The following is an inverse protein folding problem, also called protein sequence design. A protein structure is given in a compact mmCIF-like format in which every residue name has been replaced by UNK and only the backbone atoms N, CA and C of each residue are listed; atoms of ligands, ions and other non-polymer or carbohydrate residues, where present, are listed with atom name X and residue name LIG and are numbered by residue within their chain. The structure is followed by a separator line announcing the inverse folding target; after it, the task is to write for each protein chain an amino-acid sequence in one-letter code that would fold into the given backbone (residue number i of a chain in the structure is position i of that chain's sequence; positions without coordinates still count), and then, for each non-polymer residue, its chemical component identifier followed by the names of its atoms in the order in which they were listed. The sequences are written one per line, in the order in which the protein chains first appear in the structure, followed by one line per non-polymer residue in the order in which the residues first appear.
data_IF_062592430797
#
_entry.id   IF_062592430797
#
_cell.length_a   1.000
_cell.length_b   1.000
_cell.length_c   1.000
_cell.angle_alpha   90.00
_cell.angle_beta   90.00
_cell.angle_gamma   90.00
#
_symmetry.space_group_name_H-M   'P 1'
#
loop_
_entity.id
_entity.type
_entity.pdbx_description
1 polymer ?
#
# COMPACT_ATOMS: atom_id res chain seq x y z
N UNK A 1 14.15 54.96 -5.15
CA UNK A 1 15.09 53.92 -5.42
C UNK A 1 15.75 52.82 -4.56
N UNK A 2 14.24 52.07 -3.98
CA UNK A 2 14.95 50.70 -2.88
C UNK A 2 14.16 50.06 -3.20
N UNK A 3 13.40 49.52 -4.42
CA UNK A 3 12.36 48.72 -4.39
C UNK A 3 12.86 47.55 -5.52
N UNK A 4 13.84 47.89 -6.52
CA UNK A 4 13.88 46.96 -7.43
C UNK A 4 15.24 45.87 -7.26
N UNK A 5 15.62 45.58 -5.91
CA UNK A 5 16.77 44.30 -5.39
C UNK A 5 16.34 43.49 -4.69
N UNK A 6 15.24 43.24 -4.59
CA UNK A 6 14.44 42.21 -4.43
C UNK A 6 13.83 40.64 -5.09
N UNK A 7 14.24 41.43 -6.61
CA UNK A 7 13.80 40.31 -7.32
C UNK A 7 14.65 39.39 -8.10
N UNK A 8 16.01 39.95 -7.89
CA UNK A 8 16.61 39.03 -8.77
C UNK A 8 17.17 37.69 -7.92
N UNK A 9 16.84 37.84 -6.86
CA UNK A 9 17.51 36.30 -5.61
C UNK A 9 16.95 35.53 -5.63
N UNK A 10 15.37 35.91 -5.93
CA UNK A 10 14.41 34.80 -5.93
C UNK A 10 14.47 33.62 -7.36
N UNK A 11 14.89 34.40 -8.21
CA UNK A 11 15.25 33.23 -9.29
C UNK A 11 16.66 32.53 -9.39
N UNK A 12 17.37 32.94 -8.74
CA UNK A 12 18.49 32.27 -9.08
C UNK A 12 18.28 30.79 -7.82
N UNK A 13 17.63 30.78 -7.21
CA UNK A 13 17.43 29.87 -5.96
C UNK A 13 16.69 28.77 -6.43
N UNK A 14 15.34 28.61 -7.10
CA UNK A 14 14.79 27.94 -7.84
C UNK A 14 15.25 27.04 -9.39
N UNK A 15 16.24 27.67 -9.84
CA UNK A 15 16.98 27.35 -11.00
C UNK A 15 17.84 25.98 -10.61
N UNK A 16 18.41 26.40 -9.17
CA UNK A 16 19.99 25.06 -8.72
C UNK A 16 18.87 23.99 -8.50
N UNK A 17 17.64 24.18 -7.77
CA UNK A 17 16.80 22.76 -7.15
C UNK A 17 16.52 21.96 -8.41
N UNK A 18 16.04 22.39 -9.42
CA UNK A 18 15.71 22.23 -10.90
C UNK A 18 16.83 21.49 -11.27
N UNK A 19 17.81 21.69 -11.14
CA UNK A 19 19.27 21.13 -11.67
C UNK A 19 19.61 19.99 -11.03
N UNK A 20 19.56 19.74 -9.49
CA UNK A 20 19.84 18.50 -8.59
C UNK A 20 19.07 17.44 -8.61
N UNK A 21 17.75 17.84 -9.35
CA UNK A 21 16.95 16.63 -9.97
C UNK A 21 17.25 15.62 -10.92
N UNK A 22 18.08 16.35 -12.17
CA UNK A 22 18.83 15.69 -13.64
C UNK A 22 19.58 14.55 -12.87
N UNK A 23 20.42 14.63 -11.76
CA UNK A 23 21.94 14.06 -11.78
C UNK A 23 21.73 12.59 -10.88
N UNK A 24 20.31 12.29 -10.56
CA UNK A 24 20.30 10.82 -10.26
C UNK A 24 19.01 10.53 -11.62
N UNK A 25 19.43 10.86 -12.42
CA UNK A 25 19.49 9.81 -14.00
C UNK A 25 19.62 8.44 -13.74
N UNK A 26 18.89 7.55 -12.38
CA UNK A 26 19.19 5.98 -12.64
C UNK A 26 17.92 5.91 -13.06
N UNK A 27 17.61 6.04 -14.11
CA UNK A 27 16.66 5.02 -14.82
C UNK A 27 16.98 3.27 -15.47
N UNK A 28 16.77 2.92 -14.25
CA UNK A 28 16.77 1.43 -14.48
C UNK A 28 16.35 0.57 -15.37
N UNK A 29 16.34 1.22 -16.48
CA UNK A 29 15.67 0.17 -17.91
C UNK A 29 16.30 -1.02 -17.73
N UNK A 30 15.30 -1.95 -16.90
CA UNK A 30 15.07 -3.56 -17.09
C UNK A 30 15.15 -3.88 -18.48
N UNK A 31 16.51 -3.34 -19.43
CA UNK A 31 16.35 -3.95 -20.87
C UNK A 31 16.25 -5.55 -20.15
N UNK A 32 14.49 -6.27 -20.58
CA UNK A 32 14.61 -7.67 -20.82
C UNK A 32 15.43 -7.60 -21.82
N UNK A 33 16.37 -9.17 -21.96
CA UNK A 33 17.15 -9.21 -23.07
C UNK A 33 16.31 -9.52 -24.09
N UNK A 34 16.56 -8.91 -25.39
CA UNK A 34 15.85 -8.47 -26.25
C UNK A 34 16.16 -9.94 -27.16
N UNK A 35 14.55 -10.93 -27.29
CA UNK A 35 14.88 -11.53 -27.80
C UNK A 35 15.47 -12.05 -29.00
N UNK A 36 16.27 -12.95 -29.09
CA UNK A 36 17.15 -13.45 -30.36
C UNK A 36 16.71 -13.67 -31.77
N UNK A 37 15.46 -13.77 -31.71
CA UNK A 37 14.17 -13.98 -32.64
C UNK A 37 13.19 -12.47 -32.79
N UNK A 38 13.12 -11.83 -33.79
CA UNK A 38 12.15 -11.19 -34.74
C UNK A 38 10.83 -12.22 -34.93
N UNK A 39 9.55 -11.72 -34.31
CA UNK A 39 8.76 -12.42 -34.55
C UNK A 39 7.65 -11.01 -34.30
N UNK A 40 6.96 -11.51 -35.46
CA UNK A 40 5.50 -10.53 -35.39
C UNK A 40 3.85 -11.10 -35.34
N UNK A 41 3.40 -10.97 -33.93
CA UNK A 41 1.96 -11.31 -33.61
C UNK A 41 0.97 -10.92 -34.22
N UNK A 42 1.11 -9.71 -34.65
CA UNK A 42 0.28 -9.12 -35.59
C UNK A 42 -0.16 -10.29 -37.00
N UNK A 43 0.72 -9.96 -37.59
CA UNK A 43 0.68 -11.04 -39.16
C UNK A 43 0.21 -11.97 -38.79
N UNK A 44 0.82 -13.34 -37.83
CA UNK A 44 0.46 -14.67 -37.54
C UNK A 44 -0.90 -14.86 -37.29
N UNK A 45 -1.36 -13.89 -35.50
CA UNK A 45 -2.35 -13.84 -35.57
C UNK A 45 -3.76 -13.31 -36.00
N UNK A 46 -3.53 -12.14 -36.54
CA UNK A 46 -4.75 -11.29 -37.09
C UNK A 46 -4.71 -11.45 -38.57
N UNK A 47 -3.52 -11.56 -39.15
CA UNK A 47 -3.04 -11.12 -40.62
C UNK A 47 -3.42 -12.43 -41.55
N UNK A 48 -3.05 -13.63 -40.75
CA UNK A 48 -3.37 -14.89 -41.12
C UNK A 48 -3.97 -15.68 -40.41
N UNK A 49 -4.46 -15.17 -39.54
CA UNK A 49 -5.70 -15.88 -38.60
C UNK A 49 -5.24 -17.23 -38.69
N UNK A 50 -3.53 -17.50 -37.63
CA UNK A 50 -3.66 -18.34 -36.70
C UNK A 50 -3.90 -18.65 -35.23
N UNK A 51 -4.47 -19.87 -34.94
CA UNK A 51 -4.78 -19.60 -33.48
C UNK A 51 -3.67 -19.78 -32.78
N UNK A 52 -3.58 -19.29 -31.02
CA UNK A 52 -3.08 -19.35 -30.34
C UNK A 52 -1.97 -20.23 -30.01
N UNK A 53 -2.56 -21.65 -30.02
CA UNK A 53 -2.31 -22.85 -29.72
C UNK A 53 -1.68 -23.37 -30.86
N UNK A 54 -2.11 -22.50 -31.99
CA UNK A 54 -1.38 -23.24 -33.09
C UNK A 54 0.19 -23.81 -32.98
N UNK A 55 0.56 -22.48 -32.01
CA UNK A 55 2.18 -22.30 -31.84
C UNK A 55 2.85 -22.25 -30.30
N UNK A 56 1.90 -22.20 -29.16
CA UNK A 56 1.69 -22.07 -28.14
C UNK A 56 0.80 -23.63 -27.26
N UNK A 57 1.82 -24.60 -26.92
CA UNK A 57 1.38 -25.73 -26.76
C UNK A 57 0.13 -25.91 -24.94
N UNK A 58 -0.03 -24.46 -24.89
CA UNK A 58 -0.64 -23.86 -23.62
C UNK A 58 -1.70 -24.56 -22.83
N UNK A 59 -2.40 -25.71 -23.75
CA UNK A 59 -3.34 -26.76 -23.18
C UNK A 59 -2.93 -27.45 -22.25
N UNK A 60 -1.10 -27.87 -22.75
CA UNK A 60 -0.58 -29.43 -21.96
C UNK A 60 0.68 -28.49 -20.83
N UNK A 61 0.42 -27.14 -20.21
CA UNK A 61 1.22 -26.83 -19.52
C UNK A 61 0.09 -26.86 -18.02
N UNK A 62 1.17 -27.62 -17.07
CA UNK A 62 0.53 -27.55 -15.54
C UNK A 62 1.44 -26.67 -14.44
N UNK A 63 2.21 -25.88 -15.41
CA UNK A 63 3.14 -25.13 -14.08
C UNK A 63 3.08 -23.74 -14.86
N UNK A 64 3.25 -22.65 -14.72
CA UNK A 64 3.82 -21.45 -14.56
C UNK A 64 5.01 -21.05 -14.96
N UNK A 65 5.83 -22.05 -14.82
CA UNK A 65 7.37 -22.05 -15.44
C UNK A 65 7.63 -22.86 -16.73
N UNK A 66 6.80 -23.61 -17.10
CA UNK A 66 6.93 -24.20 -18.46
C UNK A 66 7.06 -23.45 -19.53
N UNK A 67 8.04 -23.47 -20.50
CA UNK A 67 8.49 -23.08 -21.36
C UNK A 67 7.16 -23.24 -22.59
N UNK A 68 6.48 -21.92 -22.88
CA UNK A 68 5.00 -22.66 -24.03
C UNK A 68 5.98 -21.77 -25.34
N UNK A 69 7.07 -21.50 -25.50
CA UNK A 69 7.81 -21.07 -26.54
C UNK A 69 8.24 -21.97 -27.87
N UNK A 70 7.45 -21.51 -28.88
CA UNK A 70 7.39 -22.89 -30.09
C UNK A 70 8.89 -22.82 -30.14
N UNK A 71 9.71 -24.37 -30.43
CA UNK A 71 10.63 -24.55 -31.15
C UNK A 71 10.53 -24.53 -32.66
N UNK A 72 11.76 -24.12 -33.32
CA UNK A 72 12.49 -23.92 -34.89
C UNK A 72 11.64 -24.74 -35.67
N UNK A 73 11.16 -25.92 -35.64
CA UNK A 73 10.76 -26.95 -36.17
C UNK A 73 9.36 -26.27 -36.44
N UNK A 74 8.64 -26.20 -35.74
CA UNK A 74 7.43 -25.67 -36.10
C UNK A 74 7.17 -24.63 -36.58
N UNK A 75 8.29 -23.18 -36.61
CA UNK A 75 8.13 -22.09 -37.79
C UNK A 75 8.51 -22.50 -38.92
N UNK A 76 9.38 -24.04 -38.89
CA UNK A 76 9.97 -24.80 -40.21
C UNK A 76 8.64 -25.17 -40.90
N UNK A 77 7.40 -25.54 -40.79
CA UNK A 77 6.74 -25.94 -41.45
C UNK A 77 6.48 -25.50 -42.35
N UNK A 78 6.33 -24.00 -42.08
CA UNK A 78 5.82 -22.53 -43.04
C UNK A 78 6.63 -21.85 -43.60
N UNK A 79 7.91 -22.10 -42.82
CA UNK A 79 8.85 -21.27 -43.14
C UNK A 79 9.94 -22.11 -44.07
N UNK A 80 9.73 -22.58 -45.24
CA UNK A 80 10.39 -23.46 -45.59
C UNK A 80 10.84 -22.94 -46.89
N UNK A 81 10.49 -21.94 -47.24
CA UNK A 81 10.81 -21.72 -49.01
C UNK A 81 9.80 -21.82 -50.13
N UNK A 82 8.74 -22.72 -49.69
CA UNK A 82 7.28 -22.58 -50.57
C UNK A 82 6.15 -21.68 -50.27
N UNK A 83 5.96 -21.46 -48.63
CA UNK A 83 4.89 -20.93 -47.83
C UNK A 83 5.07 -19.26 -47.60
N UNK A 84 6.47 -19.68 -46.97
CA UNK A 84 7.10 -18.08 -46.43
C UNK A 84 8.28 -18.71 -46.52
N UNK A 85 9.42 -17.41 -46.58
CA UNK A 85 11.11 -17.44 -47.01
C UNK A 85 11.42 -18.58 -45.17
N UNK A 86 12.60 -18.90 -45.65
CA UNK A 86 13.40 -19.64 -45.02
C UNK A 86 14.44 -18.63 -44.85
N UNK A 87 14.61 -17.76 -44.87
CA UNK A 87 15.89 -17.07 -44.98
C UNK A 87 16.50 -16.64 -43.37
N UNK A 88 17.43 -17.20 -42.61
CA UNK A 88 17.53 -16.95 -41.16
C UNK A 88 17.64 -15.44 -40.89
N UNK A 89 17.78 -14.33 -41.62
CA UNK A 89 18.06 -12.87 -40.97
C UNK A 89 16.77 -12.11 -40.75
N UNK A 90 15.52 -13.01 -41.21
CA UNK A 90 14.55 -12.55 -41.15
C UNK A 90 13.67 -12.42 -39.94
N UNK A 91 14.41 -13.99 -39.06
CA UNK A 91 13.94 -13.97 -38.14
C UNK A 91 14.72 -14.18 -37.09
N UNK A 92 16.46 -14.30 -37.03
CA UNK A 92 17.24 -14.16 -35.93
C UNK A 92 17.62 -12.47 -36.01
N UNK A 93 17.93 -11.50 -35.53
CA UNK A 93 18.99 -10.43 -34.82
C UNK A 93 19.97 -10.33 -35.08
N UNK A 94 20.74 -12.03 -34.88
CA UNK A 94 22.37 -11.89 -34.86
C UNK A 94 21.90 -13.37 -35.22
N UNK A 95 22.38 -13.99 -36.61
CA UNK A 95 22.24 -15.42 -37.07
C UNK A 95 23.53 -15.64 -36.26
N UNK A 96 24.30 -14.78 -36.16
CA UNK A 96 25.94 -15.94 -35.49
C UNK A 96 26.00 -16.24 -34.22
N UNK A 97 25.10 -15.35 -33.58
CA UNK A 97 24.87 -15.51 -31.78
C UNK A 97 23.53 -15.76 -31.27
N UNK A 98 22.81 -16.98 -31.97
CA UNK A 98 21.90 -17.34 -31.66
C UNK A 98 21.39 -17.79 -30.41
N UNK A 99 20.68 -17.11 -29.26
CA UNK A 99 20.62 -17.33 -27.62
C UNK A 99 19.22 -17.81 -27.65
N UNK A 100 19.49 -18.58 -26.53
CA UNK A 100 17.94 -19.52 -25.99
C UNK A 100 17.05 -18.23 -25.07
N UNK A 101 16.19 -18.93 -24.82
CA UNK A 101 15.28 -17.91 -23.94
C UNK A 101 15.72 -18.30 -22.35
N UNK A 102 16.23 -17.73 -21.59
CA UNK A 102 16.09 -18.18 -20.24
C UNK A 102 15.02 -18.46 -19.46
N UNK A 103 15.52 -19.73 -18.63
CA UNK A 103 14.00 -20.32 -18.40
C UNK A 103 14.07 -19.02 -16.93
N UNK A 104 12.59 -18.75 -16.45
CA UNK A 104 12.76 -17.80 -15.26
C UNK A 104 11.95 -18.78 -13.91
N UNK A 105 12.75 -18.62 -13.56
CA UNK A 105 11.50 -19.38 -11.94
C UNK A 105 10.61 -18.43 -11.95
N UNK A 106 9.33 -18.98 -11.72
CA UNK A 106 8.16 -18.48 -11.20
C UNK A 106 7.83 -19.16 -9.95
N UNK A 107 7.25 -18.41 -9.18
CA UNK A 107 6.89 -18.57 -7.80
C UNK A 107 5.69 -18.82 -7.76
N UNK A 108 4.94 -18.52 -8.98
CA UNK A 108 3.27 -18.44 -8.75
C UNK A 108 3.06 -20.01 -9.07
N UNK A 109 1.98 -20.80 -8.44
CA UNK A 109 1.30 -21.40 -8.75
C UNK A 109 0.07 -21.34 -10.01
N UNK A 110 0.49 -21.91 -11.37
CA UNK A 110 -0.59 -21.81 -12.00
C UNK A 110 -0.68 -22.60 -13.41
N UNK A 111 -1.71 -23.31 -13.73
CA UNK A 111 -1.91 -24.07 -14.57
C UNK A 111 -2.61 -23.55 -15.77
N UNK A 112 -1.56 -23.35 -17.24
CA UNK A 112 -2.83 -23.58 -18.58
C UNK A 112 -3.71 -23.85 -18.75
N UNK A 113 -3.60 -25.37 -18.83
CA UNK A 113 -4.10 -26.53 -18.85
C UNK A 113 -5.96 -26.34 -18.12
N UNK A 114 -5.44 -26.57 -17.16
CA UNK A 114 -6.89 -25.66 -16.55
C UNK A 114 -7.61 -24.93 -16.51
N UNK A 115 -6.88 -23.71 -17.37
CA UNK A 115 -7.76 -22.66 -17.24
C UNK A 115 -8.27 -22.91 -18.73
N UNK A 116 -7.67 -23.44 -19.44
CA UNK A 116 -7.60 -23.67 -21.21
C UNK A 116 -8.95 -24.71 -21.48
N UNK A 117 -9.07 -25.85 -20.36
CA UNK A 117 -10.23 -26.83 -20.16
C UNK A 117 -11.48 -25.82 -19.84
N UNK A 118 -11.38 -24.76 -19.32
CA UNK A 118 -12.48 -24.08 -19.00
C UNK A 118 -13.02 -23.19 -20.00
N UNK A 119 -12.28 -22.97 -21.00
CA UNK A 119 -12.71 -22.33 -22.28
C UNK A 119 -12.79 -20.67 -21.86
N UNK A 120 -11.69 -20.69 -21.12
CA UNK A 120 -10.86 -18.94 -21.04
C UNK A 120 -10.38 -18.62 -22.41
N UNK A 121 -10.85 -17.83 -23.15
CA UNK A 121 -9.71 -17.17 -24.18
C UNK A 121 -8.57 -16.39 -23.72
N UNK A 122 -7.56 -16.73 -24.58
CA UNK A 122 -5.88 -16.43 -24.48
C UNK A 122 -5.95 -14.89 -24.17
N UNK A 123 -6.68 -14.09 -24.62
CA UNK A 123 -6.81 -12.60 -24.86
C UNK A 123 -7.90 -11.90 -23.53
N UNK A 124 -8.06 -12.62 -22.35
CA UNK A 124 -8.60 -12.68 -21.47
C UNK A 124 -7.60 -12.34 -20.48
N UNK A 125 -6.35 -12.99 -20.74
CA UNK A 125 -5.16 -12.80 -20.03
C UNK A 125 -4.18 -12.02 -20.11
N UNK A 126 -3.74 -12.30 -21.92
CA UNK A 126 -2.57 -11.75 -22.87
C UNK A 126 -3.46 -10.44 -23.26
N UNK A 127 -3.97 -9.67 -23.25
CA UNK A 127 -4.53 -8.72 -23.51
C UNK A 127 -3.68 -7.94 -24.89
N UNK A 128 -4.56 -8.03 -26.12
CA UNK A 128 -3.76 -6.95 -27.21
C UNK A 128 -2.41 -7.86 -27.77
N UNK A 129 -2.13 -8.97 -27.58
CA UNK A 129 -1.04 -10.04 -27.92
C UNK A 129 -1.19 -10.24 -29.09
N UNK A 130 -2.31 -10.71 -29.93
CA UNK A 130 -2.58 -10.61 -31.53
C UNK A 130 -2.52 -9.66 -31.96
N UNK A 131 -2.46 -8.36 -31.92
CA UNK A 131 -2.56 -7.17 -32.21
C UNK A 131 -1.36 -6.74 -32.22
N UNK A 132 -0.33 -6.85 -32.05
CA UNK A 132 0.82 -5.72 -31.67
C UNK A 132 2.31 -7.07 -32.55
N UNK A 133 3.08 -6.03 -33.31
CA UNK A 133 4.03 -6.53 -34.06
C UNK A 133 4.96 -7.39 -32.83
N UNK A 134 5.63 -6.69 -32.05
CA UNK A 134 6.26 -6.65 -30.82
C UNK A 134 6.00 -6.63 -29.90
N UNK A 135 5.92 -8.36 -28.57
CA UNK A 135 5.52 -8.28 -27.24
C UNK A 135 6.64 -7.46 -26.16
N UNK A 136 5.84 -6.93 -25.35
CA UNK A 136 6.78 -6.39 -24.34
C UNK A 136 5.94 -6.93 -22.90
N UNK A 137 6.90 -6.74 -21.46
CA UNK A 137 6.05 -7.50 -20.22
C UNK A 137 5.18 -6.79 -20.21
N UNK A 138 4.22 -5.69 -20.52
CA UNK A 138 2.99 -5.17 -20.97
C UNK A 138 1.95 -6.39 -21.09
N UNK A 139 2.35 -7.13 -21.90
CA UNK A 139 1.37 -8.59 -23.08
C UNK A 139 1.16 -9.58 -21.71
N UNK A 140 1.98 -9.62 -20.52
CA UNK A 140 2.31 -10.49 -19.70
C UNK A 140 0.78 -10.10 -18.45
N UNK A 141 -0.33 -10.95 -18.13
CA UNK A 141 -1.32 -10.60 -16.74
C UNK A 141 -0.68 -10.10 -15.98
N UNK A 142 -0.76 -8.99 -15.29
CA UNK A 142 -0.26 -8.80 -13.91
C UNK A 142 -1.45 -9.63 -13.15
N UNK A 143 -1.53 -8.88 -11.92
CA UNK A 143 -1.97 -10.17 -10.64
C UNK A 143 -3.66 -9.47 -10.70
N UNK A 144 -3.48 -8.36 -10.78
CA UNK A 144 -5.42 -7.93 -11.32
C UNK A 144 -6.19 -8.66 -11.85
N UNK A 145 -5.29 -8.94 -13.29
CA UNK A 145 -6.02 -9.77 -14.15
C UNK A 145 -6.64 -11.30 -13.76
N UNK A 146 -6.14 -11.97 -12.80
CA UNK A 146 -6.23 -12.86 -11.76
C UNK A 146 -7.42 -12.75 -11.28
N UNK A 147 -7.46 -11.86 -10.30
CA UNK A 147 -8.54 -11.36 -9.59
C UNK A 147 -9.97 -10.74 -10.39
N UNK A 148 -9.61 -10.31 -10.83
CA UNK A 148 -10.88 -10.29 -12.45
C UNK A 148 -11.94 -11.46 -12.52
N UNK A 149 -11.53 -12.77 -12.21
CA UNK A 149 -12.34 -13.88 -11.68
C UNK A 149 -11.97 -14.49 -10.63
N UNK A 150 -10.79 -14.29 -10.00
CA UNK A 150 -10.25 -15.20 -8.71
C UNK A 150 -10.65 -13.79 -7.39
N UNK A 151 -11.69 -13.51 -7.24
CA UNK A 151 -12.20 -11.93 -6.08
C UNK A 151 -12.31 -12.90 -5.09
N UNK A 152 -12.61 -13.46 -4.94
CA UNK A 152 -13.09 -14.58 -3.70
C UNK A 152 -14.86 -15.31 -3.70
N UNK A 153 -15.52 -14.83 -4.45
CA UNK A 153 -17.16 -14.81 -4.53
C UNK A 153 -17.05 -15.87 -6.12
N UNK A 154 -16.65 -15.60 -7.23
CA UNK A 154 -16.58 -16.10 -8.63
C UNK A 154 -15.78 -17.23 -8.09
N UNK A 155 -14.42 -17.05 -7.93
CA UNK A 155 -13.45 -17.87 -7.42
C UNK A 155 -12.66 -17.39 -6.18
N UNK A 156 -12.58 -18.67 -5.57
CA UNK A 156 -11.36 -18.12 -4.43
C UNK A 156 -10.32 -17.45 -5.14
N UNK A 157 -9.82 -16.94 -4.39
CA UNK A 157 -8.63 -15.47 -3.94
C UNK A 157 -7.73 -15.75 -2.79
N UNK A 158 -7.79 -17.18 -2.24
CA UNK A 158 -6.74 -17.78 -1.21
C UNK A 158 -5.42 -18.15 -1.64
N UNK A 159 -4.49 -17.02 -0.86
CA UNK A 159 -2.96 -16.77 -1.53
C UNK A 159 -2.22 -17.96 -1.56
N UNK A 160 -2.47 -18.78 -0.96
CA UNK A 160 -1.67 -20.27 -1.11
C UNK A 160 -2.35 -21.47 -1.95
N UNK A 161 -3.17 -20.85 -2.88
CA UNK A 161 -2.95 -21.62 -4.28
C UNK A 161 -2.65 -21.24 -5.16
N UNK A 162 -2.04 -19.83 -5.59
CA UNK A 162 -1.93 -18.65 -6.61
C UNK A 162 -0.06 -18.93 -6.35
N UNK A 163 0.93 -19.24 -4.84
CA UNK A 163 1.55 -18.76 -4.26
C UNK A 163 2.47 -19.42 -3.19
N UNK A 164 3.07 -19.92 -3.58
CA UNK A 164 4.08 -21.54 -3.19
C UNK A 164 4.54 -20.60 -2.23
N UNK A 165 4.74 -19.07 -1.36
CA UNK A 165 5.32 -18.20 -0.49
C UNK A 165 4.59 -17.49 -0.08
N UNK A 166 2.90 -17.56 0.20
CA UNK A 166 2.04 -16.38 0.30
C UNK A 166 2.21 -15.54 1.72
N UNK A 167 3.32 -16.77 2.84
CA UNK A 167 3.44 -15.35 4.00
C UNK A 167 4.76 -14.86 3.55
N UNK A 168 5.16 -14.79 3.25
CA UNK A 168 6.22 -13.75 2.81
C UNK A 168 5.74 -12.85 2.00
N UNK A 169 4.92 -13.23 1.23
CA UNK A 169 4.30 -12.16 0.58
C UNK A 169 3.07 -11.17 1.30
N UNK A 170 2.38 -11.83 2.04
CA UNK A 170 1.61 -11.49 3.26
C UNK A 170 2.16 -9.98 4.37
N UNK A 171 3.52 -10.60 4.56
CA UNK A 171 4.53 -10.05 5.22
C UNK A 171 5.21 -8.47 4.63
N UNK A 172 5.37 -8.62 3.18
CA UNK A 172 5.54 -7.65 2.43
C UNK A 172 4.79 -6.43 2.23
N UNK A 173 3.27 -7.42 1.97
CA UNK A 173 1.99 -5.98 1.95
C UNK A 173 1.60 -5.40 3.72
N UNK A 174 2.10 -6.32 4.29
CA UNK A 174 1.83 -5.90 5.52
C UNK A 174 2.91 -6.01 6.48
N UNK A 175 3.46 -4.95 6.47
CA UNK A 175 5.09 -5.18 7.17
C UNK A 175 4.74 -4.79 8.40
N UNK A 176 5.51 -4.66 9.54
CA UNK A 176 5.69 -4.32 11.39
C UNK A 176 5.28 -2.78 11.20
N UNK A 177 3.96 -2.17 11.98
CA UNK A 177 3.49 -1.32 12.05
C UNK A 177 2.41 -0.74 10.65
N UNK A 178 1.66 -1.37 9.96
CA UNK A 178 1.39 -1.59 8.88
C UNK A 178 -0.28 -1.19 9.38
N UNK A 179 -0.89 -1.85 10.79
CA UNK A 179 -1.96 -1.15 11.49
C UNK A 179 -1.75 0.02 11.80
N UNK A 180 -0.85 0.96 11.87
CA UNK A 180 -0.08 2.47 12.21
C UNK A 180 -0.47 3.22 11.37
N UNK A 181 0.47 2.58 9.87
CA UNK A 181 0.39 3.31 8.73
C UNK A 181 -0.20 2.99 7.44
N UNK A 182 -0.59 2.02 7.39
CA UNK A 182 -1.85 1.80 6.06
C UNK A 182 -2.58 2.84 6.04
N UNK A 183 -3.14 3.82 6.63
CA UNK A 183 -3.39 5.37 6.36
C UNK A 183 -3.30 6.06 5.54
N UNK A 184 -1.79 5.78 5.56
CA UNK A 184 -1.00 7.04 4.44
C UNK A 184 -1.04 6.08 2.97
N UNK A 185 -1.16 5.01 2.62
CA UNK A 185 -1.08 3.94 1.71
C UNK A 185 -2.59 4.01 1.34
N UNK A 186 -3.48 3.73 1.83
CA UNK A 186 -4.56 3.66 1.16
C UNK A 186 -5.61 5.57 1.14
N UNK A 187 -4.93 6.28 1.57
CA UNK A 187 -5.12 7.76 1.97
C UNK A 187 -4.54 8.43 0.16
N UNK A 188 -3.30 7.59 -0.17
CA UNK A 188 -3.21 7.45 -1.82
C UNK A 188 -3.48 6.90 -2.78
N UNK A 189 -4.38 5.66 -2.66
CA UNK A 189 -4.81 4.87 -3.65
C UNK A 189 -5.33 3.78 -2.74
N UNK A 190 -6.90 3.48 -2.16
CA UNK A 190 -7.15 2.75 -1.62
C UNK A 190 -7.96 2.08 -2.54
N UNK A 191 -7.63 1.86 -3.82
CA UNK A 191 -7.88 0.82 -4.75
C UNK A 191 -7.13 -0.40 -5.22
N UNK A 192 -5.55 0.21 -4.21
CA UNK A 192 -4.33 -0.95 -4.73
C UNK A 192 -4.74 -1.64 -3.60
N UNK A 193 -5.57 -1.92 -2.91
CA UNK A 193 -5.87 -3.11 -1.90
C UNK A 193 -6.98 -4.07 -2.34
N UNK A 194 -7.97 -3.58 -3.26
CA UNK A 194 -8.93 -4.32 -3.75
C UNK A 194 -8.78 -5.56 -4.71
N UNK A 195 -7.56 -5.23 -5.08
CA UNK A 195 -7.00 -6.75 -5.70
C UNK A 195 -7.35 -8.16 -4.16
N UNK A 196 -6.43 -7.88 -3.43
CA UNK A 196 -6.71 -8.90 -2.63
C UNK A 196 -7.70 -8.79 -1.32
N UNK A 197 -8.27 -7.13 -1.00
CA UNK A 197 -9.11 -7.17 -0.04
C UNK A 197 -10.38 -6.52 -0.68
N UNK A 198 -11.76 -7.30 -0.71
CA UNK A 198 -13.06 -6.72 -0.90
C UNK A 198 -13.56 -5.75 -0.18
N UNK A 199 -13.43 -4.41 -0.48
CA UNK A 199 -13.68 -3.19 0.00
C UNK A 199 -14.66 -3.01 1.15
N UNK A 200 -15.99 -3.63 0.88
CA UNK A 200 -16.86 -3.56 1.52
C UNK A 200 -17.10 -4.82 2.92
N UNK A 201 -15.99 -6.10 2.73
CA UNK A 201 -15.80 -6.83 3.75
C UNK A 201 -14.56 -6.75 4.28
N UNK A 202 -13.85 -6.34 3.77
CA UNK A 202 -11.83 -6.39 4.23
C UNK A 202 -11.83 -5.04 5.18
N UNK A 203 -12.06 -3.95 4.20
CA UNK A 203 -11.85 -2.84 4.87
C UNK A 203 -12.99 -3.05 6.06
N UNK A 204 -13.76 -3.09 6.02
CA UNK A 204 -15.38 -3.32 6.72
C UNK A 204 -15.27 -4.43 7.85
N UNK A 205 -14.31 -5.57 7.59
CA UNK A 205 -14.37 -6.94 8.72
C UNK A 205 -13.05 -6.22 9.80
N UNK A 206 -12.03 -5.73 9.23
CA UNK A 206 -10.87 -5.22 10.47
C UNK A 206 -11.94 -3.94 10.87
N UNK A 207 -12.66 -3.16 10.00
CA UNK A 207 -13.14 -1.98 10.82
C UNK A 207 -14.27 -2.30 11.75
N UNK A 208 -15.12 -3.52 11.65
CA UNK A 208 -16.43 -3.68 12.01
C UNK A 208 -16.17 -4.46 13.22
N UNK A 209 -14.90 -5.12 13.10
CA UNK A 209 -13.98 -5.86 14.32
C UNK A 209 -13.24 -4.53 14.97
N UNK A 210 -14.03 -3.94 15.97
CA UNK A 210 -13.36 -3.02 17.16
C UNK A 210 -12.57 -1.80 16.92
N UNK A 211 -12.36 -1.57 15.82
CA UNK A 211 -11.43 -0.77 15.23
C UNK A 211 -12.31 0.25 14.33
N UNK A 212 -13.18 0.80 14.16
CA UNK A 212 -14.41 1.67 13.47
C UNK A 212 -15.75 1.62 14.81
N UNK A 213 -16.26 0.60 15.15
CA UNK A 213 -17.79 0.74 15.76
C UNK A 213 -17.39 -0.21 16.93
N UNK A 214 -16.38 -0.79 17.41
CA UNK A 214 -16.56 -1.23 18.90
C UNK A 214 -16.10 0.31 19.90
N UNK A 215 -16.89 0.12 20.58
CA UNK A 215 -16.53 2.06 21.42
C UNK A 215 -14.74 1.38 21.76
N UNK A 216 -13.99 2.68 21.54
CA UNK A 216 -12.81 2.53 21.39
C UNK A 216 -12.14 2.41 23.00
N UNK A 217 -12.99 2.05 23.84
CA UNK A 217 -13.25 2.22 25.50
C UNK A 217 -14.42 1.17 25.48
N UNK A 218 -15.04 -0.13 26.17
CA UNK A 218 -15.76 -0.67 26.41
C UNK A 218 -16.95 0.39 27.32
N UNK A 219 -18.59 -0.53 27.23
CA UNK A 219 -20.01 0.38 27.09
C UNK A 219 -19.42 1.44 28.60
N UNK A 220 -19.10 0.51 29.12
CA UNK A 220 -18.53 0.60 30.68
C UNK A 220 -17.50 1.75 31.33
N UNK A 221 -16.46 2.27 30.32
CA UNK A 221 -15.91 3.13 30.18
C UNK A 221 -15.82 3.98 31.23
N UNK A 222 -16.48 4.56 32.00
CA UNK A 222 -16.66 5.65 32.76
C UNK A 222 -15.90 5.14 33.78
N UNK A 223 -16.33 3.63 34.32
CA UNK A 223 -15.32 2.61 35.26
C UNK A 223 -14.10 2.87 35.63
N UNK A 224 -13.31 2.63 34.20
CA UNK A 224 -12.00 2.23 33.93
C UNK A 224 -11.26 3.78 33.04
N UNK A 225 -11.86 4.86 32.76
CA UNK A 225 -11.37 5.68 32.23
C UNK A 225 -10.66 6.51 33.10
N UNK A 226 -11.11 7.06 35.05
CA UNK A 226 -9.99 7.31 35.67
C UNK A 226 -8.99 6.57 35.70
N UNK A 227 -8.15 5.64 35.87
CA UNK A 227 -6.90 5.26 36.15
C UNK A 227 -6.54 4.70 34.67
N UNK A 228 -7.01 4.70 33.30
CA UNK A 228 -6.21 4.80 32.48
C UNK A 228 -5.74 6.18 32.09
N UNK A 229 -6.54 7.42 32.34
CA UNK A 229 -5.89 8.35 32.21
C UNK A 229 -4.64 8.81 33.16
N UNK A 230 -5.42 8.32 34.39
CA UNK A 230 -3.88 8.41 35.42
C UNK A 230 -2.87 7.30 34.97
N UNK A 231 -3.00 6.23 34.37
CA UNK A 231 -1.90 5.06 34.03
C UNK A 231 -1.11 6.28 32.26
N UNK A 232 -1.31 7.07 32.04
CA UNK A 232 -1.13 7.89 30.70
C UNK A 232 -1.02 6.31 29.67
N UNK A 233 -1.91 5.78 29.66
CA UNK A 233 -1.97 4.42 28.78
C UNK A 233 -2.38 4.84 27.17
N UNK A 234 -2.85 5.75 27.04
CA UNK A 234 -3.16 6.35 25.54
C UNK A 234 -2.99 8.32 25.31
N UNK A 235 -2.64 8.45 24.46
CA UNK A 235 -2.49 9.29 23.71
C UNK A 235 -3.75 9.90 23.53
N UNK A 236 -4.53 10.55 24.21
CA UNK A 236 -5.90 10.84 24.39
C UNK A 236 -6.39 11.90 23.26
N UNK A 237 -5.60 12.77 23.26
CA UNK A 237 -6.05 13.82 22.71
C UNK A 237 -5.62 13.83 20.68
N UNK A 238 -5.19 12.58 20.83
CA UNK A 238 -4.52 12.04 19.22
C UNK A 238 -6.69 11.46 18.56
N UNK A 239 -7.23 11.68 19.46
CA UNK A 239 -8.57 11.97 18.92
C UNK A 239 -9.80 12.14 19.83
N UNK A 240 -9.37 12.75 20.76
CA UNK A 240 -10.39 14.05 21.62
C UNK A 240 -9.64 15.34 21.97
N UNK A 241 -10.76 16.34 21.42
CA UNK A 241 -10.34 17.80 22.17
C UNK A 241 -10.50 17.70 23.34
N UNK A 242 -9.91 18.40 24.07
CA UNK A 242 -9.43 18.85 25.75
C UNK A 242 -10.67 19.31 25.97
N UNK A 243 -10.99 20.62 25.42
CA UNK A 243 -11.75 21.61 26.04
C UNK A 243 -13.40 21.55 25.52
N UNK A 244 -13.80 21.23 24.55
CA UNK A 244 -14.67 20.75 23.68
C UNK A 244 -15.95 18.95 24.28
N UNK A 245 -14.48 17.97 25.01
CA UNK A 245 -14.73 16.95 25.23
C UNK A 245 -14.67 16.37 26.75
N UNK A 246 -13.29 16.45 27.10
CA UNK A 246 -13.24 16.34 28.48
C UNK A 246 -13.55 17.43 29.39
N UNK A 247 -13.34 18.62 29.20
CA UNK A 247 -13.94 19.67 30.19
C UNK A 247 -15.44 19.63 30.34
N UNK A 248 -16.04 19.78 28.81
CA UNK A 248 -17.39 19.40 29.18
C UNK A 248 -17.85 18.29 29.67
N UNK A 249 -17.55 17.15 29.60
CA UNK A 249 -18.05 16.09 29.93
C UNK A 249 -18.08 16.13 31.55
N UNK A 250 -17.21 16.52 32.09
CA UNK A 250 -16.86 16.77 33.13
C UNK A 250 -17.38 17.51 34.29
N UNK A 251 -17.57 18.65 33.47
CA UNK A 251 -18.81 20.13 33.92
C UNK A 251 -19.93 19.47 33.93
N UNK A 252 -20.49 18.73 32.79
CA UNK A 252 -22.16 18.07 32.64
C UNK A 252 -22.10 17.35 34.56
N UNK A 253 -21.24 16.37 34.30
CA UNK A 253 -21.40 15.16 35.19
C UNK A 253 -21.24 15.53 36.96
N UNK A 254 -20.69 17.17 36.95
CA UNK A 254 -19.93 17.54 38.01
C UNK A 254 -18.50 16.55 38.64
N UNK A 255 -17.49 15.95 38.11
CA UNK A 255 -16.84 15.26 38.27
C UNK A 255 -15.59 16.29 38.45
N UNK A 256 -14.89 16.09 39.43
CA UNK A 256 -13.50 17.04 39.64
C UNK A 256 -13.05 15.61 40.11
N UNK A 257 -11.22 15.37 40.28
CA UNK A 257 -10.21 14.82 40.90
C UNK A 257 -10.84 15.06 42.20
N UNK A 258 -10.43 13.82 43.43
CA UNK A 258 -10.70 13.85 44.63
C UNK A 258 -10.08 14.95 45.43
N UNK A 259 -9.26 15.25 44.77
CA UNK A 259 -7.82 16.13 45.33
C UNK A 259 -8.61 17.52 45.58
N UNK A 260 -9.43 17.74 44.78
CA UNK A 260 -10.39 19.16 44.63
C UNK A 260 -11.39 19.33 45.86
N UNK A 261 -11.50 17.91 46.64
CA UNK A 261 -12.26 17.78 47.89
C UNK A 261 -11.46 17.53 48.83
N UNK A 262 -10.00 17.74 49.02
CA UNK A 262 -9.53 17.96 49.76
C UNK A 262 -9.32 19.13 51.17
N UNK A 263 -9.35 19.10 52.13
CA UNK A 263 -9.58 20.08 53.43
C UNK A 263 -8.01 20.85 52.73
N UNK A 264 -7.78 22.28 53.02
CA UNK A 264 -7.14 22.82 52.59
C UNK A 264 -6.54 22.96 50.79
N UNK A 265 -7.75 22.25 50.19
CA UNK A 265 -7.05 22.49 48.96
C UNK A 265 -6.30 23.40 47.94
N UNK A 266 -7.16 25.02 48.28
CA UNK A 266 -6.88 25.81 47.78
C UNK A 266 -6.29 26.95 48.73
N UNK A 267 -6.76 26.80 50.10
CA UNK A 267 -5.66 27.75 51.11
C UNK A 267 -4.75 26.84 52.22
N UNK A 268 -3.88 27.68 52.21
CA UNK A 268 -2.43 28.15 52.95
C UNK A 268 -3.28 27.96 54.23
N UNK A 269 -2.58 27.09 55.57
CA UNK A 269 -2.93 26.24 56.48
C UNK A 269 -1.74 26.40 57.52
N UNK A 270 -1.40 27.26 58.20
CA UNK A 270 -0.42 27.24 59.28
C UNK A 270 1.21 27.52 58.68
N UNK A 271 1.39 27.89 57.80
CA UNK A 271 2.38 28.48 56.89
C UNK A 271 2.90 27.06 55.84
N UNK A 272 1.58 25.88 55.83
CA UNK A 272 2.25 24.94 54.65
C UNK A 272 1.44 25.30 53.52
N UNK A 273 2.13 25.14 52.57
CA UNK A 273 1.57 25.40 51.34
C UNK A 273 0.32 24.63 51.02
N UNK A 274 -0.53 25.17 50.22
CA UNK A 274 -2.05 24.36 49.76
C UNK A 274 -1.56 23.05 48.96
N UNK A 275 -2.71 21.96 49.44
CA UNK A 275 -2.33 21.16 48.90
C UNK A 275 -2.64 20.60 47.27
N UNK A 276 -3.42 21.84 46.74
CA UNK A 276 -3.13 22.36 45.27
C UNK A 276 -1.93 22.92 44.68
N UNK A 277 -1.14 23.90 45.28
CA UNK A 277 0.23 24.01 44.98
C UNK A 277 1.25 23.11 45.44
N UNK A 278 1.02 22.07 46.42
CA UNK A 278 1.86 20.38 46.12
C UNK A 278 1.88 19.84 45.17
N UNK A 279 0.54 19.45 44.50
CA UNK A 279 0.06 18.41 43.63
C UNK A 279 0.95 19.84 42.26
N UNK A 280 0.58 20.39 41.80
CA UNK A 280 0.67 21.09 40.86
C UNK A 280 2.42 20.72 40.81
N UNK A 281 2.72 21.27 41.50
CA UNK A 281 4.58 21.01 41.39
C UNK A 281 4.94 19.80 41.37
N UNK A 282 3.99 18.72 41.26
CA UNK A 282 4.37 16.98 41.53
C UNK A 282 3.84 16.62 39.73
N UNK A 283 2.91 17.24 39.24
CA UNK A 283 2.06 17.11 37.62
C UNK A 283 1.60 18.33 37.20
N UNK A 284 2.06 19.04 36.62
CA UNK A 284 1.85 20.24 36.40
C UNK A 284 1.25 19.80 34.61
N UNK A 285 1.28 19.07 34.33
CA UNK A 285 0.81 18.16 33.08
C UNK A 285 -0.47 17.90 32.92
N UNK A 286 -0.62 16.92 33.92
CA UNK A 286 -2.14 16.54 34.73
C UNK A 286 -3.10 17.84 35.16
N UNK A 287 -2.83 19.13 35.06
CA UNK A 287 -3.38 19.85 35.75
C UNK A 287 -4.10 20.98 34.26
N UNK A 288 -2.77 20.89 33.55
CA UNK A 288 -3.51 21.68 31.94
C UNK A 288 -4.41 20.57 31.56
N UNK A 289 -4.44 19.68 31.56
CA UNK A 289 -5.59 18.68 30.92
C UNK A 289 -6.84 18.91 31.84
N UNK A 290 -7.23 19.90 32.55
CA UNK A 290 -8.66 21.03 32.67
C UNK A 290 -8.85 22.19 32.73
N UNK A 291 -7.10 22.14 33.18
CA UNK A 291 -7.47 24.28 33.04
C UNK A 291 -6.63 24.75 32.65
N UNK A 292 -6.73 26.07 32.11
CA UNK A 292 -5.70 26.40 31.12
C UNK A 292 -4.50 27.73 31.88
N UNK A 293 -3.60 27.65 31.75
CA UNK A 293 -2.53 28.20 32.39
C UNK A 293 -2.43 29.60 32.36
N UNK A 294 -3.19 30.33 31.78
CA UNK A 294 -3.66 31.81 31.82
C UNK A 294 -4.54 31.85 33.25
N UNK A 295 -5.48 31.15 33.86
CA UNK A 295 -6.59 30.83 34.56
C UNK A 295 -6.01 31.69 36.32
N UNK A 296 -6.58 32.50 36.68
CA UNK A 296 -6.35 32.84 38.04
C UNK A 296 -6.06 32.40 38.86
N UNK A 297 -6.28 31.12 39.34
CA UNK A 297 -5.62 29.81 39.65
C UNK A 297 -4.38 29.38 39.60
N UNK A 298 -3.80 29.82 38.43
CA UNK A 298 -2.27 29.47 38.13
C UNK A 298 -1.36 30.87 38.30
N UNK A 299 -2.17 31.63 37.74
CA UNK A 299 -1.43 32.87 37.68
C UNK A 299 -1.36 33.30 39.61
N UNK A 300 -1.98 32.57 40.27
CA UNK A 300 -2.00 33.67 41.60
C UNK A 300 -0.53 33.62 42.26
N UNK A 301 0.02 34.47 42.84
CA UNK A 301 1.35 34.72 43.77
C UNK A 301 1.38 33.41 44.84
N UNK A 302 2.05 32.21 44.63
CA UNK A 302 2.36 31.42 45.58
C UNK A 302 1.79 30.02 45.33
N UNK A 303 1.69 30.10 44.00
CA UNK A 303 1.65 28.55 43.76
C UNK A 303 2.35 28.34 42.48
N UNK A 304 3.02 29.21 41.63
CA UNK A 304 3.96 28.79 40.65
C UNK A 304 5.01 30.02 40.46
N UNK A 305 5.78 30.70 41.73
CA UNK A 305 7.19 31.46 41.71
C UNK A 305 7.29 31.22 43.53
N UNK A 306 8.60 30.59 42.65
CA UNK A 306 9.34 30.23 44.05
C UNK A 306 9.96 31.32 45.15
#
# INVERSE_FOLDING_TARGET
MKWLRSLTFGLFAVATAVACFSWLGVEAKFILPASSIIFNHKKHAREFNLDCSHCHAAAESEKAADLLLPEEELCLTCHNGQVASKECALCHRDVKDIKTYPLHERKTIFSHKRHVEQNIDCLTCHPGSDAKEVLTAAQMPEMQTCFACHDGASQSSQCELCHSDAKTLRRLMHPAGFLHAHKFAAGLDATACAPCHRQEESCLSCHRGNNLLGSTHPVNYLYSHPLDVKAKRADCQSCHEVESFCVSCHKAEAVQPLSHSAFNWTVSVAGTPSRHAIEARRDAEYCLSCHQSDEPTCTSAGCHDN
#
